data_IF_712269760878
#
_entry.id   IF_712269760878
#
_cell.length_a   1.000
_cell.length_b   1.000
_cell.length_c   1.000
_cell.angle_alpha   90.00
_cell.angle_beta   90.00
_cell.angle_gamma   90.00
#
_symmetry.space_group_name_H-M   'P 1'
#
loop_
_entity.id
_entity.type
_entity.pdbx_description
1 polymer ?
#
# COMPACT_ATOMS: atom_id res chain seq x y z
N UNK A 1 -20.97 -15.00 11.11
CA UNK A 1 -21.59 -13.59 10.60
C UNK A 1 -20.22 -13.08 11.04
N UNK A 2 -18.50 -12.82 10.56
CA UNK A 2 -17.43 -12.66 11.37
C UNK A 2 -17.62 -11.57 10.57
N UNK A 3 -17.41 -10.21 11.45
CA UNK A 3 -16.96 -9.17 11.08
C UNK A 3 -15.77 -9.19 10.60
N UNK A 4 -15.17 -8.50 9.07
CA UNK A 4 -13.69 -8.65 9.02
C UNK A 4 -13.22 -8.04 9.78
N UNK A 5 -11.76 -8.22 10.58
CA UNK A 5 -10.90 -7.66 10.74
C UNK A 5 -10.39 -6.26 9.79
N UNK A 6 -10.81 -5.14 10.01
CA UNK A 6 -10.58 -3.81 9.26
C UNK A 6 -9.29 -3.11 9.92
N UNK A 7 -8.49 -3.34 9.02
CA UNK A 7 -6.79 -2.88 9.18
C UNK A 7 -7.04 -0.76 9.29
N UNK A 8 -6.65 -0.33 10.02
CA UNK A 8 -6.53 1.19 9.97
C UNK A 8 -5.26 1.17 9.30
N UNK A 9 -5.58 2.22 7.93
CA UNK A 9 -4.29 2.57 6.98
C UNK A 9 -3.78 3.84 7.34
N UNK A 10 -2.60 4.14 7.77
CA UNK A 10 -2.13 5.40 8.23
C UNK A 10 -0.77 5.79 7.19
N UNK A 11 -0.38 7.22 6.75
CA UNK A 11 0.88 7.29 6.09
C UNK A 11 2.10 7.58 6.79
N UNK A 12 3.08 7.42 6.45
CA UNK A 12 4.24 8.34 6.63
C UNK A 12 4.12 9.56 6.24
N UNK A 13 4.68 10.52 7.10
CA UNK A 13 4.68 12.14 6.45
C UNK A 13 5.89 12.02 5.42
N UNK A 14 6.33 11.52 5.06
CA UNK A 14 7.58 11.12 3.80
C UNK A 14 6.44 10.89 2.62
N UNK A 15 5.16 10.60 2.65
CA UNK A 15 4.50 9.81 1.42
C UNK A 15 4.20 11.16 0.83
N UNK A 16 3.75 12.07 1.45
CA UNK A 16 3.43 13.29 0.90
C UNK A 16 4.38 13.67 -0.54
N UNK A 17 5.77 13.91 -0.36
CA UNK A 17 6.45 14.06 -1.05
C UNK A 17 7.01 13.22 -2.06
N UNK A 18 6.48 12.11 -2.16
CA UNK A 18 6.64 10.81 -3.11
C UNK A 18 5.86 11.49 -4.07
N UNK A 19 4.32 11.55 -3.46
CA UNK A 19 2.95 11.18 -4.23
C UNK A 19 3.08 12.80 -5.12
N UNK A 20 3.71 13.54 -4.73
CA UNK A 20 3.97 15.49 -5.51
C UNK A 20 4.65 15.04 -6.44
N UNK A 21 5.72 13.78 -6.69
CA UNK A 21 6.34 13.76 -8.16
C UNK A 21 5.97 13.02 -8.84
N UNK A 22 4.27 12.06 -8.48
CA UNK A 22 3.94 11.14 -9.21
C UNK A 22 2.44 12.06 -9.99
N UNK A 23 2.45 11.45 -11.91
CA UNK A 23 1.21 11.95 -12.48
C UNK A 23 0.01 11.60 -11.48
N UNK A 24 -1.09 12.41 -11.58
CA UNK A 24 -2.49 12.14 -10.92
C UNK A 24 -2.93 10.24 -11.38
N UNK A 25 -3.09 10.31 -12.77
CA UNK A 25 -3.64 8.83 -12.62
C UNK A 25 -2.87 7.66 -12.07
N UNK A 26 -1.36 8.33 -11.35
CA UNK A 26 -0.23 7.15 -10.95
C UNK A 26 -0.91 7.06 -9.52
N UNK A 27 -1.03 8.24 -8.72
CA UNK A 27 -1.81 8.30 -7.22
C UNK A 27 -3.11 7.66 -7.26
N UNK A 28 -3.90 8.22 -8.20
CA UNK A 28 -5.48 7.37 -8.14
C UNK A 28 -5.20 6.00 -8.39
N UNK A 29 -4.44 4.86 -8.84
CA UNK A 29 -4.05 3.63 -9.26
C UNK A 29 -3.45 3.05 -7.85
N UNK A 30 -2.34 4.24 -7.10
CA UNK A 30 -1.99 3.84 -5.89
C UNK A 30 -3.00 3.87 -4.92
N UNK A 31 -3.42 4.84 -4.21
CA UNK A 31 -4.45 4.96 -3.41
C UNK A 31 -5.89 3.79 -3.61
N UNK A 32 -5.93 3.44 -4.59
CA UNK A 32 -6.89 2.14 -5.35
C UNK A 32 -6.35 0.68 -4.49
N UNK A 33 -5.48 1.03 -4.37
CA UNK A 33 -4.64 -0.27 -4.20
C UNK A 33 -5.23 -0.09 -2.83
N UNK A 34 -3.84 0.61 -2.03
CA UNK A 34 -4.42 1.28 -0.58
C UNK A 34 -5.55 0.91 -0.55
N UNK A 35 -6.54 1.13 -0.56
CA UNK A 35 -7.95 0.82 -0.29
C UNK A 35 -8.08 -0.45 0.68
N UNK A 36 -7.76 -1.14 -0.72
CA UNK A 36 -8.08 -2.86 -0.56
C UNK A 36 -7.15 -3.38 1.00
N UNK A 37 -5.57 -2.70 1.13
CA UNK A 37 -5.27 -3.47 2.48
C UNK A 37 -6.00 -2.79 3.91
N UNK A 38 -6.63 -2.15 4.16
CA UNK A 38 -7.90 -2.36 5.24
C UNK A 38 -8.44 -3.71 5.09
N UNK A 39 -8.87 -3.96 3.99
CA UNK A 39 -9.77 -5.56 4.16
C UNK A 39 -8.79 -6.86 4.08
N UNK A 40 -7.72 -6.59 3.52
CA UNK A 40 -6.64 -7.44 3.35
C UNK A 40 -5.11 -7.06 3.32
N UNK A 41 -4.45 -7.29 4.46
CA UNK A 41 -3.06 -6.09 4.31
C UNK A 41 -1.83 -6.95 3.50
N UNK A 42 -2.06 -7.90 3.24
CA UNK A 42 -1.67 -9.70 2.73
C UNK A 42 -1.95 -9.80 1.24
N UNK A 43 -2.48 -8.68 0.31
CA UNK A 43 -2.68 -9.13 -0.68
C UNK A 43 -2.07 -10.24 -1.92
N UNK A 44 -2.56 -11.03 -3.40
CA UNK A 44 -1.92 -11.21 -3.84
C UNK A 44 -0.99 -10.48 -4.63
N UNK A 45 0.41 -10.65 -4.58
CA UNK A 45 1.34 -9.96 -5.38
C UNK A 45 2.15 -9.38 -4.19
N UNK A 46 1.92 -8.96 -3.08
CA UNK A 46 2.80 -8.64 -1.98
C UNK A 46 4.10 -9.78 -1.63
N UNK A 47 4.95 -9.24 -1.29
CA UNK A 47 6.70 -9.59 -1.11
C UNK A 47 6.89 -9.41 0.42
N UNK A 48 7.41 -9.90 1.53
CA UNK A 48 7.70 -9.53 2.15
C UNK A 48 9.28 -9.00 1.95
N UNK A 49 10.20 -7.95 2.30
CA UNK A 49 11.16 -7.18 2.40
C UNK A 49 12.66 -8.72 3.04
N UNK A 50 13.36 -9.06 2.24
CA UNK A 50 14.38 -9.22 3.32
C UNK A 50 15.25 -8.44 3.95
N UNK A 51 15.67 -9.24 5.67
CA UNK A 51 15.81 -8.45 6.27
C UNK A 51 15.10 -7.31 7.24
N UNK A 52 14.13 -7.25 7.00
CA UNK A 52 12.94 -6.40 7.69
C UNK A 52 12.21 -7.43 8.02
N UNK A 53 11.93 -7.30 9.43
CA UNK A 53 10.80 -8.31 10.27
C UNK A 53 9.49 -7.62 10.25
N UNK A 54 8.95 -7.02 9.73
CA UNK A 54 6.95 -6.36 8.92
C UNK A 54 7.27 -4.88 8.06
N UNK A 55 8.10 -5.12 7.21
CA UNK A 55 7.99 -4.15 6.18
C UNK A 55 7.62 -5.54 4.94
N UNK A 56 6.91 -4.90 4.05
CA UNK A 56 5.74 -5.89 2.89
C UNK A 56 5.91 -4.83 1.66
N UNK A 57 6.20 -5.51 0.47
CA UNK A 57 5.74 -4.34 -0.86
C UNK A 57 5.03 -5.21 -1.74
N UNK A 58 4.03 -4.09 -2.26
CA UNK A 58 2.94 -4.56 -3.35
C UNK A 58 3.35 -3.50 -4.97
N UNK A 59 2.86 -4.27 -5.76
CA UNK A 59 3.17 -3.64 -7.07
C UNK A 59 1.83 -2.86 -7.42
N UNK A 60 2.29 -1.46 -8.19
CA UNK A 60 1.08 -0.82 -8.56
C UNK A 60 1.81 -0.32 -9.93
N UNK A 61 1.51 -1.41 -10.87
CA UNK A 61 1.86 -0.75 -12.31
C UNK A 61 3.62 -0.57 -12.39
N UNK A 62 4.10 0.59 -12.83
CA UNK A 62 5.75 1.21 -12.64
C UNK A 62 5.81 1.76 -10.53
N UNK A 63 5.10 1.80 -9.82
CA UNK A 63 5.14 1.77 -8.46
C UNK A 63 5.11 1.44 -7.58
N UNK A 64 6.02 1.11 -6.46
CA UNK A 64 5.84 0.18 -5.21
C UNK A 64 5.31 1.11 -4.01
N UNK A 65 4.56 0.01 -3.17
CA UNK A 65 4.36 0.81 -1.63
C UNK A 65 4.59 -0.21 -0.81
N UNK A 66 5.39 0.44 -0.22
CA UNK A 66 6.39 -0.04 1.33
C UNK A 66 5.84 0.13 2.76
#
# INVERSE_FOLDING_TARGET
>A
MMEPLTYVVAFKPSVEKDVKRIPEQGVQRILERIKVLAANPFPAGCAKLSGAERLYRIRVGQYRVV
#
